data_IF_327772891838
#
_entry.id   IF_327772891838
#
_cell.length_a   1.000
_cell.length_b   1.000
_cell.length_c   1.000
_cell.angle_alpha   90.00
_cell.angle_beta   90.00
_cell.angle_gamma   90.00
#
_symmetry.space_group_name_H-M   'P 1'
#
loop_
_entity.id
_entity.type
_entity.pdbx_description
1 polymer ?
#
# COMPACT_ATOMS: atom_id res chain seq x y z
N UNK A 1 -28.34 -75.63 24.54
CA UNK A 1 -27.00 -75.86 23.17
C UNK A 1 -26.86 -73.99 23.25
N UNK A 2 -27.75 -73.11 23.93
CA UNK A 2 -27.60 -71.33 24.42
C UNK A 2 -26.35 -71.10 24.74
N UNK A 3 -25.89 -72.07 25.36
CA UNK A 3 -24.52 -71.31 25.91
C UNK A 3 -23.36 -71.24 25.16
N UNK A 4 -23.19 -72.61 24.23
CA UNK A 4 -21.93 -72.64 23.69
C UNK A 4 -21.97 -71.14 22.60
N UNK A 5 -23.33 -70.91 22.08
CA UNK A 5 -23.73 -70.19 21.17
C UNK A 5 -23.41 -68.71 21.32
N UNK A 6 -23.32 -68.28 22.60
CA UNK A 6 -23.04 -66.84 23.35
C UNK A 6 -21.89 -66.93 23.43
N UNK A 7 -21.13 -67.77 23.76
CA UNK A 7 -19.53 -68.03 24.08
C UNK A 7 -18.46 -67.66 22.56
N UNK A 8 -19.18 -68.21 21.70
CA UNK A 8 -18.71 -68.15 20.45
C UNK A 8 -19.22 -66.55 20.12
N UNK A 9 -20.24 -66.05 20.31
CA UNK A 9 -20.49 -64.95 19.84
C UNK A 9 -19.72 -63.76 20.65
N UNK A 10 -19.80 -63.89 21.71
CA UNK A 10 -19.03 -62.94 22.65
C UNK A 10 -17.15 -63.25 22.26
N UNK A 11 -16.56 -64.38 21.71
CA UNK A 11 -15.38 -64.52 21.30
C UNK A 11 -15.07 -63.59 20.06
N UNK A 12 -16.23 -63.95 19.18
CA UNK A 12 -15.89 -62.93 18.31
C UNK A 12 -16.42 -61.91 18.17
N UNK A 13 -16.79 -61.16 18.59
CA UNK A 13 -17.10 -59.71 19.50
C UNK A 13 -15.96 -59.02 20.21
N UNK A 14 -15.35 -59.79 21.02
CA UNK A 14 -13.60 -59.10 21.61
C UNK A 14 -12.92 -59.51 20.53
N UNK A 15 -12.74 -60.79 19.66
CA UNK A 15 -11.60 -60.51 18.18
C UNK A 15 -11.79 -59.08 17.27
N UNK A 16 -13.13 -58.86 16.80
CA UNK A 16 -13.96 -57.86 16.42
C UNK A 16 -13.28 -56.77 17.17
N UNK A 17 -13.22 -56.44 18.01
CA UNK A 17 -13.21 -55.04 18.99
C UNK A 17 -11.31 -54.96 18.76
N UNK A 18 -10.57 -56.15 19.43
CA UNK A 18 -9.37 -56.26 18.82
C UNK A 18 -8.79 -55.72 17.48
N UNK A 19 -9.08 -56.03 16.54
CA UNK A 19 -9.25 -55.49 15.45
C UNK A 19 -9.42 -54.05 15.27
N UNK A 20 -10.41 -53.61 15.84
CA UNK A 20 -10.76 -52.03 15.51
C UNK A 20 -9.83 -51.26 16.09
N UNK A 21 -9.43 -52.08 17.50
CA UNK A 21 -7.89 -51.17 18.66
C UNK A 21 -7.04 -50.83 17.29
N UNK A 22 -6.49 -52.22 17.19
CA UNK A 22 -5.35 -52.51 15.94
C UNK A 22 -5.43 -50.97 14.99
N UNK A 23 -6.34 -51.26 14.02
CA UNK A 23 -6.72 -50.51 13.02
C UNK A 23 -6.42 -48.87 13.42
N UNK A 24 -7.36 -48.30 14.32
CA UNK A 24 -7.39 -47.34 15.02
C UNK A 24 -5.88 -46.69 15.69
N UNK A 25 -5.18 -47.63 15.71
CA UNK A 25 -3.44 -47.22 16.27
C UNK A 25 -2.46 -46.95 15.03
N UNK A 26 -2.67 -48.22 14.04
CA UNK A 26 -1.90 -47.82 13.17
C UNK A 26 -2.37 -46.58 12.28
N UNK A 27 -3.76 -46.37 12.39
CA UNK A 27 -3.97 -44.80 11.92
C UNK A 27 -3.38 -43.57 12.55
N UNK A 28 -3.28 -43.60 13.77
CA UNK A 28 -3.01 -42.75 14.77
C UNK A 28 -1.34 -42.58 14.50
N UNK A 29 -0.72 -43.51 14.27
CA UNK A 29 0.36 -43.92 14.09
C UNK A 29 1.19 -43.26 12.58
N UNK A 30 0.33 -43.34 11.68
CA UNK A 30 0.01 -42.28 10.38
C UNK A 30 -0.19 -40.99 9.91
N UNK A 31 -0.96 -40.81 11.14
CA UNK A 31 -1.32 -39.50 11.05
C UNK A 31 0.12 -38.72 11.71
N UNK A 32 0.61 -39.49 13.08
CA UNK A 32 1.25 -38.73 13.18
C UNK A 32 3.10 -38.59 12.44
N UNK A 33 3.06 -39.93 11.53
CA UNK A 33 4.14 -39.37 10.83
C UNK A 33 4.11 -38.56 9.61
N UNK A 34 2.82 -38.24 9.23
CA UNK A 34 2.39 -37.62 8.30
C UNK A 34 2.68 -35.72 8.70
N UNK A 35 2.24 -35.54 10.42
CA UNK A 35 2.74 -33.98 10.83
C UNK A 35 4.18 -34.24 11.15
N UNK A 36 4.60 -34.98 11.26
CA UNK A 36 6.36 -34.70 11.48
C UNK A 36 6.97 -34.27 10.01
N UNK A 37 6.41 -34.90 9.03
CA UNK A 37 7.15 -34.73 7.56
C UNK A 37 6.42 -33.52 7.07
N UNK A 38 5.00 -32.95 7.53
CA UNK A 38 5.01 -31.54 7.53
C UNK A 38 5.60 -30.60 7.64
N UNK A 39 5.93 -30.66 9.15
CA UNK A 39 6.88 -29.71 10.12
C UNK A 39 7.88 -29.93 9.70
N UNK A 40 9.01 -30.93 8.86
CA UNK A 40 10.67 -30.78 8.79
C UNK A 40 10.38 -29.99 7.70
N UNK A 41 9.46 -29.91 6.76
CA UNK A 41 9.48 -29.10 5.48
C UNK A 41 9.27 -27.68 5.53
N UNK A 42 8.06 -27.31 6.93
CA UNK A 42 8.08 -26.11 7.51
C UNK A 42 9.46 -25.41 7.52
N UNK A 43 10.20 -26.06 8.56
CA UNK A 43 11.60 -26.07 8.93
C UNK A 43 12.52 -25.87 7.85
N UNK A 44 12.21 -26.62 6.72
CA UNK A 44 13.17 -26.54 5.51
C UNK A 44 12.91 -25.29 4.64
N UNK A 45 11.61 -24.96 4.27
CA UNK A 45 11.55 -23.85 3.94
C UNK A 45 11.92 -22.53 4.23
N UNK A 46 11.46 -22.32 6.30
CA UNK A 46 12.13 -21.15 6.60
C UNK A 46 13.12 -21.00 7.06
N UNK A 47 14.35 -22.40 6.70
CA UNK A 47 15.79 -22.08 7.09
C UNK A 47 16.25 -21.59 5.41
N UNK A 48 15.42 -22.00 4.19
CA UNK A 48 15.77 -21.65 3.03
C UNK A 48 15.63 -20.13 2.84
N UNK A 49 13.79 -19.86 3.18
CA UNK A 49 14.16 -18.01 3.48
C UNK A 49 14.78 -17.36 4.25
N UNK A 50 15.32 -18.28 5.47
CA UNK A 50 16.54 -17.45 6.33
C UNK A 50 17.29 -17.30 5.62
N UNK A 51 18.26 -18.13 4.48
CA UNK A 51 19.27 -17.98 4.05
C UNK A 51 19.20 -17.16 3.08
N UNK A 52 18.17 -16.97 1.97
CA UNK A 52 17.74 -16.64 1.07
C UNK A 52 17.69 -14.41 1.58
N UNK A 53 17.36 -14.22 2.71
CA UNK A 53 17.33 -12.42 3.33
C UNK A 53 18.68 -12.49 3.49
N UNK A 54 19.57 -13.61 3.78
CA UNK A 54 20.52 -13.18 4.76
C UNK A 54 21.91 -13.56 3.00
N UNK A 55 21.82 -13.43 1.82
CA UNK A 55 22.22 -13.28 0.97
C UNK A 55 21.90 -11.90 -0.11
N UNK A 56 20.99 -11.19 0.16
CA UNK A 56 20.86 -9.87 -0.28
C UNK A 56 22.37 -9.23 -0.19
N UNK A 57 23.20 -8.81 -0.91
CA UNK A 57 24.33 -7.37 -0.79
C UNK A 57 23.66 -6.56 0.34
N UNK A 58 23.68 -5.73 1.05
CA UNK A 58 23.32 -4.84 1.51
C UNK A 58 23.35 -3.36 0.88
N UNK A 59 22.48 -3.24 0.28
CA UNK A 59 22.20 -2.29 -0.74
C UNK A 59 22.56 -0.81 0.09
N UNK A 60 23.25 -0.03 -0.87
CA UNK A 60 23.70 1.25 -0.82
C UNK A 60 22.31 2.14 -0.27
N UNK A 61 22.53 2.20 1.09
CA UNK A 61 21.34 3.10 1.30
C UNK A 61 21.05 4.57 0.80
N UNK A 62 22.09 5.21 0.38
CA UNK A 62 21.94 6.38 0.23
C UNK A 62 22.01 6.44 -1.03
N UNK A 63 21.50 7.18 -2.49
CA UNK A 63 21.45 7.39 -3.45
C UNK A 63 21.96 9.23 -3.90
N UNK A 64 22.27 9.47 -4.74
CA UNK A 64 22.32 10.99 -5.40
C UNK A 64 21.34 11.13 -6.06
N UNK A 65 20.16 12.49 -5.81
CA UNK A 65 19.52 13.07 -7.11
C UNK A 65 20.10 14.15 -7.34
N UNK A 66 20.10 14.48 -8.30
CA UNK A 66 20.80 15.87 -8.60
C UNK A 66 19.65 16.65 -9.21
N UNK A 67 19.07 17.66 -8.76
CA UNK A 67 18.11 18.98 -9.15
C UNK A 67 19.12 19.78 -9.68
N UNK A 68 18.09 20.03 -10.81
CA UNK A 68 18.30 21.49 -11.40
C UNK A 68 19.12 21.12 -12.81
N UNK A 69 19.23 22.39 -13.56
CA UNK A 69 20.16 22.03 -15.21
C UNK A 69 21.40 22.27 -15.35
N UNK A 70 22.11 22.66 -14.21
CA UNK A 70 23.56 22.45 -13.76
C UNK A 70 23.54 21.10 -13.04
N UNK A 71 24.10 19.84 -14.84
CA UNK A 71 24.70 18.83 -14.08
C UNK A 71 26.21 19.00 -13.70
N UNK A 72 26.58 19.28 -12.19
CA UNK A 72 28.15 19.05 -12.33
C UNK A 72 28.16 17.62 -11.70
N UNK A 73 29.38 17.07 -12.27
CA UNK A 73 30.26 16.11 -12.76
C UNK A 73 30.49 15.95 -10.97
N UNK A 74 29.91 16.15 -9.68
CA UNK A 74 30.59 16.19 -8.41
C UNK A 74 30.05 14.72 -7.97
N UNK A 75 30.90 14.10 -7.79
CA UNK A 75 30.72 12.54 -7.04
C UNK A 75 30.39 13.00 -6.01
N UNK A 76 29.94 12.05 -4.89
CA UNK A 76 29.32 12.38 -3.68
C UNK A 76 30.22 10.87 -3.25
N UNK A 77 30.54 11.30 -2.20
CA UNK A 77 31.49 9.86 -1.13
C UNK A 77 31.01 10.30 0.28
N UNK A 78 30.48 9.02 1.08
CA UNK A 78 30.35 8.66 2.11
C UNK A 78 30.69 7.88 2.87
N UNK A 79 31.43 8.36 3.98
CA UNK A 79 31.97 7.65 5.10
C UNK A 79 31.47 6.37 5.74
N UNK A 80 31.47 5.39 5.37
CA UNK A 80 31.34 4.26 6.84
C UNK A 80 31.95 4.34 7.83
N UNK A 81 31.94 4.49 8.96
CA UNK A 81 33.11 3.35 9.92
C UNK A 81 32.17 2.08 10.25
N UNK A 82 33.08 0.95 10.11
CA UNK A 82 32.45 -0.47 9.89
C UNK A 82 34.25 -0.89 10.84
N UNK A 83 33.51 -1.71 12.20
CA UNK A 83 34.35 -2.38 12.29
C UNK A 83 36.29 -1.32 12.68
N UNK A 84 36.63 -0.79 12.67
CA UNK A 84 37.58 0.09 12.82
C UNK A 84 37.94 0.55 11.67
N UNK A 85 37.54 -0.26 10.71
CA UNK A 85 38.17 0.07 9.08
C UNK A 85 37.04 1.96 8.45
N UNK A 86 38.07 2.62 7.89
CA UNK A 86 37.08 3.78 7.30
C UNK A 86 36.80 2.96 5.45
N UNK A 87 35.51 2.86 5.36
CA UNK A 87 35.48 2.69 3.69
C UNK A 87 34.62 4.29 3.29
N UNK A 88 35.17 4.00 2.37
CA UNK A 88 34.77 5.43 1.00
C UNK A 88 34.16 4.74 0.28
N UNK A 89 32.63 5.24 0.40
CA UNK A 89 31.65 4.57 -0.56
C UNK A 89 31.23 5.65 -1.74
N UNK A 90 31.35 5.30 -2.75
CA UNK A 90 30.53 6.54 -3.85
C UNK A 90 29.40 5.97 -3.78
N UNK A 91 28.54 7.16 -3.96
CA UNK A 91 27.10 7.16 -4.26
C UNK A 91 26.43 6.91 -5.80
N UNK A 92 25.64 5.94 -6.01
CA UNK A 92 25.53 5.95 -7.29
C UNK A 92 24.22 7.22 -7.55
N UNK A 93 24.20 7.95 -8.78
CA UNK A 93 23.46 8.78 -9.16
C UNK A 93 22.26 8.15 -9.82
N UNK A 94 21.20 8.41 -9.46
CA UNK A 94 19.46 8.02 -9.87
C UNK A 94 18.78 9.52 -10.40
N UNK A 95 17.97 9.20 -11.78
CA UNK A 95 17.43 9.75 -12.64
C UNK A 95 16.02 10.00 -11.49
N UNK A 96 15.50 9.23 -10.67
CA UNK A 96 14.42 9.04 -9.98
C UNK A 96 14.38 8.08 -8.51
N UNK A 97 14.10 9.62 -7.70
CA UNK A 97 14.28 8.42 -6.19
C UNK A 97 13.03 8.68 -5.85
N UNK A 98 12.42 7.71 -4.78
CA UNK A 98 11.67 7.64 -3.94
C UNK A 98 11.62 7.71 -2.59
N UNK A 99 10.97 8.98 -1.87
CA UNK A 99 10.74 9.59 -0.47
C UNK A 99 9.74 9.36 -0.09
N UNK A 100 9.21 9.02 0.88
CA UNK A 100 8.26 8.69 2.02
C UNK A 100 6.99 8.38 1.16
N UNK A 101 7.08 7.50 -0.51
CA UNK A 101 6.08 7.56 -0.66
C UNK A 101 5.68 8.35 -2.12
N UNK A 102 6.41 8.88 -2.31
CA UNK A 102 6.66 10.06 -3.71
C UNK A 102 7.64 9.59 -4.64
N UNK A 103 7.47 9.91 -5.73
CA UNK A 103 8.34 9.68 -6.66
C UNK A 103 9.08 10.86 -6.73
N UNK A 104 10.34 11.38 -6.98
CA UNK A 104 10.80 12.90 -7.06
C UNK A 104 11.98 12.67 -8.48
N UNK A 105 11.52 12.81 -9.72
CA UNK A 105 12.36 13.24 -10.97
C UNK A 105 13.53 14.10 -10.68
N UNK A 106 14.39 14.06 -11.60
CA UNK A 106 15.68 15.34 -11.71
C UNK A 106 14.97 16.82 -12.11
N UNK A 107 14.00 16.42 -13.15
CA UNK A 107 12.90 17.51 -13.18
C UNK A 107 11.88 17.91 -12.70
N UNK A 108 11.71 17.69 -11.50
CA UNK A 108 10.66 18.07 -10.56
C UNK A 108 9.24 18.04 -11.51
N UNK A 109 9.02 17.41 -12.55
CA UNK A 109 8.32 17.05 -13.22
C UNK A 109 7.04 16.07 -12.86
N UNK A 110 7.32 15.30 -11.68
CA UNK A 110 6.40 13.99 -11.29
C UNK A 110 5.71 13.17 -12.11
N UNK A 111 6.24 13.44 -13.52
CA UNK A 111 5.75 12.43 -14.45
C UNK A 111 5.63 11.17 -14.43
N UNK A 112 6.88 10.35 -14.05
CA UNK A 112 6.60 8.78 -13.43
C UNK A 112 6.18 8.32 -12.01
N UNK A 113 5.60 9.71 -10.83
CA UNK A 113 5.13 9.44 -9.71
C UNK A 113 3.39 9.10 -10.31
N UNK A 114 2.68 10.53 -11.17
CA UNK A 114 1.35 10.19 -11.80
C UNK A 114 1.39 8.70 -12.34
N UNK A 115 2.30 8.28 -13.55
CA UNK A 115 2.22 7.07 -13.56
C UNK A 115 2.07 6.68 -13.05
N UNK A 116 2.97 5.72 -11.91
CA UNK A 116 2.99 4.73 -10.83
C UNK A 116 1.83 4.84 -10.04
N UNK A 117 1.42 6.17 -9.49
CA UNK A 117 0.37 6.53 -8.45
C UNK A 117 -1.65 5.84 -9.38
N UNK A 118 -1.57 6.37 -10.50
CA UNK A 118 -2.79 6.06 -11.15
C UNK A 118 -2.42 4.99 -11.66
N UNK A 119 -1.68 3.91 -12.44
CA UNK A 119 -1.09 2.72 -12.24
C UNK A 119 -1.72 1.60 -11.01
N UNK A 120 -1.31 2.57 -10.30
CA UNK A 120 -1.98 1.24 -9.13
C UNK A 120 -3.24 1.60 -8.40
N UNK A 121 -3.60 2.68 -8.81
CA UNK A 121 -5.31 3.19 -8.35
C UNK A 121 -5.95 2.02 -9.27
N UNK A 122 -5.74 2.17 -10.65
CA UNK A 122 -6.27 1.65 -11.77
C UNK A 122 -6.41 0.18 -11.31
N UNK A 123 -5.23 -1.06 -10.78
CA UNK A 123 -5.32 -1.94 -10.31
C UNK A 123 -6.52 -2.09 -9.21
N UNK A 124 -6.75 -1.07 -8.13
CA UNK A 124 -7.14 -1.32 -7.26
C UNK A 124 -9.02 -1.36 -7.97
N UNK A 125 -8.91 -0.25 -8.72
CA UNK A 125 -10.09 -0.34 -9.56
C UNK A 125 -10.60 -1.83 -10.02
N UNK A 126 -10.11 -1.97 -11.04
CA UNK A 126 -10.15 -3.52 -11.39
C UNK A 126 -9.76 -4.61 -10.54
N UNK A 127 -9.65 -4.93 -9.29
CA UNK A 127 -9.93 -5.31 -8.79
C UNK A 127 -11.62 -5.37 -7.93
N UNK A 128 -11.37 -4.33 -7.73
CA UNK A 128 -13.03 -4.00 -7.00
C UNK A 128 -14.43 -4.44 -8.26
N UNK A 129 -13.73 -4.20 -9.52
CA UNK A 129 -14.95 -4.32 -10.59
C UNK A 129 -14.82 -6.20 -10.76
N UNK A 130 -13.79 -6.71 -10.29
CA UNK A 130 -13.92 -8.56 -10.73
C UNK A 130 -14.24 -8.99 -9.40
N UNK A 131 -14.55 -8.57 -8.05
CA UNK A 131 -14.85 -8.63 -7.16
C UNK A 131 -16.54 -8.35 -6.89
N UNK A 132 -16.94 -7.54 -7.33
CA UNK A 132 -18.16 -7.74 -6.93
C UNK A 132 -19.16 -7.59 -8.21
N UNK A 133 -19.95 -8.41 -8.53
CA UNK A 133 -20.90 -8.89 -9.38
C UNK A 133 -22.07 -7.60 -9.37
N UNK A 134 -22.46 -6.92 -8.53
CA UNK A 134 -23.53 -6.22 -8.02
C UNK A 134 -22.76 -4.74 -7.10
N UNK A 135 -23.18 -3.63 -7.96
CA UNK A 135 -22.24 -2.46 -7.07
C UNK A 135 -24.07 -1.65 -7.06
N UNK A 136 -23.66 -1.13 -5.36
CA UNK A 136 -24.86 0.08 -5.70
C UNK A 136 -24.07 1.70 -5.67
N UNK A 137 -24.62 2.76 -5.60
CA UNK A 137 -23.97 3.90 -5.57
C UNK A 137 -22.91 3.99 -4.10
N UNK A 138 -23.70 3.37 -3.20
CA UNK A 138 -23.08 3.98 -2.01
C UNK A 138 -22.06 2.95 -1.45
N UNK A 139 -22.43 2.18 -2.12
CA UNK A 139 -20.92 0.82 -1.78
C UNK A 139 -19.72 1.14 -2.91
N UNK A 140 -19.94 1.41 -4.39
CA UNK A 140 -19.10 2.35 -5.27
C UNK A 140 -18.61 3.29 -4.71
N UNK A 141 -19.14 4.87 -3.91
CA UNK A 141 -18.32 5.85 -2.77
C UNK A 141 -17.90 5.29 -1.98
N UNK A 142 -17.93 4.47 -1.12
CA UNK A 142 -17.55 3.76 -0.36
C UNK A 142 -16.17 3.38 -0.85
N UNK A 143 -15.82 2.51 -1.60
CA UNK A 143 -15.35 1.50 -1.94
C UNK A 143 -14.10 2.72 -2.47
N UNK A 144 -14.68 3.65 -3.51
CA UNK A 144 -13.76 4.62 -4.11
C UNK A 144 -12.93 5.25 -3.09
N UNK A 145 -13.89 5.81 -2.19
CA UNK A 145 -13.30 6.89 -1.00
C UNK A 145 -12.15 6.26 0.01
N UNK A 146 -12.50 4.78 0.05
CA UNK A 146 -11.08 4.40 1.12
C UNK A 146 -9.93 3.28 0.08
N UNK A 147 -10.37 3.03 -0.90
CA UNK A 147 -9.06 2.39 -1.75
C UNK A 147 -8.55 3.17 -2.44
N UNK A 148 -9.70 3.64 -3.50
CA UNK A 148 -8.78 4.57 -4.56
C UNK A 148 -8.00 5.69 -4.53
N UNK A 149 -9.21 6.23 -3.49
CA UNK A 149 -9.00 8.44 -3.29
C UNK A 149 -7.24 8.01 -2.40
N UNK A 150 -6.75 7.26 -1.60
CA UNK A 150 -5.98 7.68 -0.96
C UNK A 150 -4.87 7.43 -1.79
N UNK A 151 -4.53 6.32 -2.31
CA UNK A 151 -3.37 6.14 -3.54
C UNK A 151 -3.53 7.54 -4.80
N UNK A 152 -4.98 8.10 -4.94
CA UNK A 152 -4.26 9.62 -5.95
C UNK A 152 -4.17 10.46 -5.32
N UNK A 153 -4.54 10.70 -4.02
CA UNK A 153 -4.65 12.05 -2.74
C UNK A 153 -3.31 11.95 -2.09
N UNK A 154 -2.65 11.10 -2.14
CA UNK A 154 -1.46 11.13 -1.09
C UNK A 154 -0.40 12.06 -1.63
N UNK A 155 0.21 12.72 -0.55
CA UNK A 155 1.01 13.83 -0.58
C UNK A 155 1.00 14.86 -1.60
N UNK A 156 -0.27 14.87 -2.03
CA UNK A 156 -0.59 16.00 -3.40
C UNK A 156 -0.01 17.59 -3.31
N UNK A 157 0.04 18.18 -1.87
CA UNK A 157 0.51 19.09 -1.59
C UNK A 157 1.87 19.23 -2.11
N UNK A 158 2.80 17.96 -2.38
CA UNK A 158 4.04 18.21 -2.87
C UNK A 158 3.92 18.20 -4.42
N UNK A 159 3.34 16.86 -5.15
CA UNK A 159 3.67 16.84 -6.54
C UNK A 159 2.79 16.93 -7.42
N UNK A 160 1.53 18.00 -6.74
CA UNK A 160 0.56 18.49 -7.64
C UNK A 160 0.91 18.87 -9.00
N UNK A 161 0.24 18.31 -10.41
CA UNK A 161 1.06 18.08 -11.44
C UNK A 161 0.09 19.47 -11.67
N UNK A 162 0.98 19.91 -12.84
CA UNK A 162 0.57 21.38 -13.17
C UNK A 162 -0.13 21.30 -14.68
N UNK A 163 0.53 20.35 -15.25
CA UNK A 163 0.36 19.77 -16.69
C UNK A 163 -1.20 19.54 -16.72
N UNK A 164 -2.04 19.85 -17.84
CA UNK A 164 -3.57 19.32 -17.96
C UNK A 164 -3.14 17.57 -18.23
N UNK A 165 -2.46 17.66 -19.05
CA UNK A 165 -2.27 16.16 -19.67
C UNK A 165 -2.29 15.16 -18.30
N UNK A 166 -1.12 15.54 -17.08
CA UNK A 166 -1.00 14.60 -16.00
C UNK A 166 -2.50 14.61 -15.12
N UNK A 167 -2.77 16.04 -15.07
CA UNK A 167 -4.42 16.07 -13.83
C UNK A 167 -5.46 15.47 -14.62
N UNK A 168 -5.30 15.08 -16.43
CA UNK A 168 -6.31 14.08 -17.23
C UNK A 168 -5.98 12.57 -16.59
N UNK A 169 -4.81 12.37 -16.75
CA UNK A 169 -4.46 11.02 -16.27
C UNK A 169 -5.01 10.46 -14.74
N UNK A 170 -5.01 11.49 -13.92
CA UNK A 170 -5.31 11.21 -12.36
C UNK A 170 -6.89 11.02 -12.36
N UNK A 171 -7.60 12.14 -12.99
CA UNK A 171 -8.86 12.55 -13.68
C UNK A 171 -9.55 10.81 -13.65
N UNK A 172 -9.13 10.69 -15.33
CA UNK A 172 -9.28 9.18 -15.64
C UNK A 172 -9.63 7.93 -15.17
N UNK A 173 -8.71 7.65 -14.16
CA UNK A 173 -9.17 6.86 -12.39
C UNK A 173 -10.13 7.06 -12.33
N UNK A 174 -11.15 8.14 -12.18
CA UNK A 174 -12.85 7.90 -11.23
C UNK A 174 -13.52 8.29 -12.27
N UNK A 175 -13.10 8.61 -13.47
CA UNK A 175 -13.88 8.13 -15.18
C UNK A 175 -14.31 6.65 -15.31
N UNK A 176 -12.77 5.96 -14.94
CA UNK A 176 -13.14 4.62 -15.28
C UNK A 176 -13.63 3.75 -14.21
N UNK A 177 -14.06 4.27 -12.74
CA UNK A 177 -14.31 4.26 -11.62
C UNK A 177 -15.93 4.18 -11.15
N UNK A 178 -16.25 5.03 -12.04
CA UNK A 178 -17.90 5.73 -12.26
C UNK A 178 -18.15 5.43 -13.11
N UNK A 179 -17.64 4.52 -14.29
CA UNK A 179 -18.30 3.78 -15.29
C UNK A 179 -18.30 2.13 -14.82
N UNK A 180 -17.98 1.70 -13.64
CA UNK A 180 -18.22 0.79 -13.08
C UNK A 180 -19.58 0.36 -12.50
N UNK A 181 -20.40 1.28 -12.10
CA UNK A 181 -21.98 1.26 -12.19
C UNK A 181 -22.47 1.39 -13.19
N UNK A 182 -23.06 -0.04 -13.55
CA UNK A 182 -24.17 -0.29 -15.05
C UNK A 182 -25.66 1.05 -15.04
N UNK A 183 -25.95 1.35 -14.16
CA UNK A 183 -26.88 2.64 -14.25
C UNK A 183 -26.83 3.44 -14.64
N UNK A 184 -25.78 4.69 -14.59
CA UNK A 184 -25.02 5.63 -14.74
C UNK A 184 -23.55 5.40 -15.73
N UNK A 185 -23.56 4.34 -15.98
CA UNK A 185 -22.47 4.38 -17.18
C UNK A 185 -21.78 5.08 -18.67
N UNK A 186 -23.37 5.27 -18.95
CA UNK A 186 -23.55 5.82 -20.24
C UNK A 186 -23.77 7.31 -19.83
N UNK A 187 -23.83 7.73 -19.13
CA UNK A 187 -24.04 9.43 -19.10
C UNK A 187 -22.95 10.30 -19.08
N UNK A 188 -23.03 11.49 -19.30
CA UNK A 188 -21.65 12.04 -19.39
C UNK A 188 -21.06 12.26 -17.74
N UNK A 189 -19.63 12.73 -17.87
CA UNK A 189 -19.10 12.68 -16.65
C UNK A 189 -19.48 13.67 -15.52
N UNK A 190 -19.70 14.58 -15.32
CA UNK A 190 -20.20 16.02 -15.03
C UNK A 190 -21.43 15.38 -14.34
N UNK A 191 -22.63 14.58 -15.31
CA UNK A 191 -23.79 13.91 -14.33
C UNK A 191 -23.84 13.00 -13.06
N UNK A 192 -22.22 11.79 -14.01
CA UNK A 192 -21.84 10.71 -13.36
C UNK A 192 -21.78 11.49 -11.86
N UNK A 193 -20.89 12.05 -11.46
CA UNK A 193 -20.40 12.78 -10.67
C UNK A 193 -21.37 13.43 -9.35
N UNK A 194 -22.22 14.37 -9.91
CA UNK A 194 -23.64 14.60 -9.60
C UNK A 194 -24.30 13.69 -8.98
N UNK A 195 -24.92 12.69 -9.84
CA UNK A 195 -25.41 11.42 -9.16
C UNK A 195 -24.60 10.68 -8.19
N UNK A 196 -23.56 10.92 -7.94
CA UNK A 196 -22.88 10.18 -6.61
C UNK A 196 -22.19 11.06 -5.87
N UNK A 197 -22.69 11.95 -5.90
CA UNK A 197 -22.06 13.05 -4.78
C UNK A 197 -20.82 12.95 -4.48
N UNK A 198 -20.32 12.92 -6.10
CA UNK A 198 -18.46 13.29 -5.89
C UNK A 198 -18.28 14.39 -6.49
N UNK A 199 -16.91 15.26 -5.84
CA UNK A 199 -16.69 16.05 -6.63
C UNK A 199 -15.51 15.72 -7.38
N UNK A 200 -14.94 16.64 -8.21
CA UNK A 200 -13.89 15.88 -8.92
C UNK A 200 -12.32 16.17 -8.57
N UNK A 201 -11.74 15.23 -8.76
CA UNK A 201 -10.20 15.39 -8.12
C UNK A 201 -9.46 16.60 -8.04
N UNK A 202 -9.42 17.13 -9.26
CA UNK A 202 -9.10 18.94 -9.61
C UNK A 202 -9.63 19.70 -8.29
N UNK A 203 -10.43 19.64 -8.51
CA UNK A 203 -11.53 20.55 -7.20
C UNK A 203 -10.64 20.22 -5.92
N UNK A 204 -10.99 18.89 -5.28
CA UNK A 204 -10.34 18.30 -3.95
C UNK A 204 -8.88 18.96 -3.85
N UNK A 205 -8.35 19.15 -5.15
CA UNK A 205 -6.56 19.16 -4.84
C UNK A 205 -6.88 20.78 -4.26
N UNK A 206 -7.17 21.43 -5.52
CA UNK A 206 -7.32 22.66 -4.89
C UNK A 206 -8.05 23.22 -3.70
N UNK A 207 -8.87 22.53 -3.29
CA UNK A 207 -9.28 22.87 -2.45
C UNK A 207 -8.53 22.17 -0.72
N UNK A 208 -8.08 21.74 -0.88
CA UNK A 208 -6.75 21.21 -0.60
C UNK A 208 -5.39 21.71 -0.11
N UNK A 209 -5.02 22.55 -1.27
CA UNK A 209 -3.91 23.69 -1.47
C UNK A 209 -4.47 24.81 -1.05
N UNK A 210 -5.93 25.29 -1.06
CA UNK A 210 -6.21 26.39 -0.61
C UNK A 210 -6.39 26.28 1.46
N UNK A 211 -6.48 25.24 1.61
CA UNK A 211 -6.42 24.85 3.46
C UNK A 211 -5.49 24.48 4.12
N UNK A 212 -4.40 23.87 3.17
CA UNK A 212 -2.85 24.09 3.96
C UNK A 212 -2.52 25.70 3.88
N UNK A 213 -2.86 26.43 2.90
CA UNK A 213 -2.02 27.69 2.66
C UNK A 213 -2.95 28.30 3.59
N UNK A 214 -3.76 28.16 3.90
CA UNK A 214 -5.00 29.22 5.34
C UNK A 214 -4.05 28.78 6.25
N UNK A 215 -3.68 27.10 6.79
CA UNK A 215 -3.01 26.75 8.17
C UNK A 215 -1.47 27.35 8.16
N UNK A 216 -1.14 27.72 6.99
CA UNK A 216 0.32 28.12 6.97
C UNK A 216 0.51 29.94 7.24
N UNK A 217 -0.68 30.69 7.20
CA UNK A 217 -1.13 31.74 7.55
C UNK A 217 -1.20 31.86 8.86
N UNK A 218 -2.17 31.32 9.27
CA UNK A 218 -2.42 31.29 10.57
C UNK A 218 -1.68 30.55 11.59
N UNK A 219 -0.63 30.02 11.50
CA UNK A 219 0.76 29.15 12.46
C UNK A 219 -0.11 27.90 12.79
N UNK A 220 -0.99 27.38 12.25
CA UNK A 220 -0.81 26.41 12.64
C UNK A 220 -0.70 25.18 12.39
N UNK A 221 1.03 25.54 11.26
CA UNK A 221 1.75 24.39 10.90
C UNK A 221 3.14 25.33 12.10
N UNK A 222 3.26 24.32 12.90
CA UNK A 222 4.42 24.76 14.08
C UNK A 222 6.30 24.74 12.94
N UNK A 223 6.41 26.06 12.31
CA UNK A 223 7.34 25.95 10.89
C UNK A 223 8.77 26.65 11.22
N UNK A 224 9.81 27.17 11.53
CA UNK A 224 10.39 27.80 11.23
C UNK A 224 10.62 28.71 10.24
N UNK A 225 9.28 30.16 10.10
CA UNK A 225 9.09 30.63 8.54
C UNK A 225 9.32 31.94 8.83
N UNK A 226 9.66 33.07 7.91
CA UNK A 226 9.13 34.58 8.09
C UNK A 226 7.67 34.56 8.03
N UNK A 227 7.13 35.12 8.78
CA UNK A 227 5.36 35.35 9.20
C UNK A 227 5.23 36.25 7.48
N UNK A 228 4.32 35.43 7.01
CA UNK A 228 3.69 36.67 5.90
C UNK A 228 2.80 37.21 6.15
N UNK A 229 2.89 38.59 6.39
CA UNK A 229 2.34 39.74 6.59
C UNK A 229 1.51 40.21 5.65
N UNK A 230 0.17 39.59 4.93
CA UNK A 230 -0.57 39.94 3.85
C UNK A 230 -1.17 41.02 4.23
N UNK A 231 -1.02 41.80 5.20
CA UNK A 231 -1.60 43.12 5.70
C UNK A 231 -3.28 42.68 6.36
N UNK A 232 -3.53 41.38 6.60
CA UNK A 232 -5.16 41.26 6.88
C UNK A 232 -4.25 40.88 8.46
N UNK A 233 -4.83 42.13 8.81
CA UNK A 233 -5.04 42.07 10.63
C UNK A 233 -5.53 41.34 11.22
N UNK A 234 -4.57 40.55 11.86
CA UNK A 234 -5.08 39.19 12.76
C UNK A 234 -5.63 39.90 13.70
N UNK A 235 -6.80 39.43 13.76
CA UNK A 235 -7.78 39.35 15.28
C UNK A 235 -7.24 38.64 16.43
N UNK A 236 -6.75 39.59 17.23
CA UNK A 236 -5.34 38.86 18.27
C UNK A 236 -5.91 37.73 19.00
N UNK A 237 -4.32 36.86 18.61
CA UNK A 237 -4.41 35.85 19.98
C UNK A 237 -4.18 36.77 21.32
N UNK A 238 -5.42 36.43 22.10
CA UNK A 238 -5.38 36.73 23.34
C UNK A 238 -4.10 36.89 24.03
N UNK A 239 -3.45 37.69 24.62
CA UNK A 239 -2.29 38.09 25.14
C UNK A 239 -2.71 37.27 27.05
N UNK A 240 -1.70 36.33 26.90
CA UNK A 240 -1.46 35.40 28.59
C UNK A 240 -1.18 36.99 29.35
N UNK A 241 -1.56 37.59 29.69
CA UNK A 241 -1.62 38.55 30.85
C UNK A 241 -1.20 38.09 32.00
N UNK A 242 -0.97 37.82 32.99
CA UNK A 242 -0.54 37.61 34.22
C UNK A 242 -0.32 35.83 35.02
#
# INVERSE_FOLDING_TARGET
MQLILQCIILKKKKKKKKKKKKKKKKKKKKKKKKKKKKKKKKKKKKKKRRTRIRKQPKEVKCSVLKLGSKKSGTKYTMKEKGNGEEHEIVLEEHDVEKDLGVYVDNDLSFKEHVSRSTAKANKVVEIIRRTFDFLTEDLLVCLYKSLVRPLLEYGHSVWQPQHKTLCSDVEDVQRRATKLLASIRDKPYPERLATLKLPSLEFRRKRGDMIDLWKYIHGVYDTDRPHFDIGLGILGTPEETA
#
